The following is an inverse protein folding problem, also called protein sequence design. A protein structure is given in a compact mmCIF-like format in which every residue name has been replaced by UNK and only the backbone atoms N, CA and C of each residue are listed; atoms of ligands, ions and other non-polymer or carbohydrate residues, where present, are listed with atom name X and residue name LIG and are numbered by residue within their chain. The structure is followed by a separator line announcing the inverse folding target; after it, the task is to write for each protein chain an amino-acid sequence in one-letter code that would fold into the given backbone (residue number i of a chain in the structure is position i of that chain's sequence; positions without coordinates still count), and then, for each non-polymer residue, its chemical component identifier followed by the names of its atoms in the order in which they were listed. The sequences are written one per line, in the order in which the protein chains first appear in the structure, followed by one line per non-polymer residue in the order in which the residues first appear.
data_IF_832144622561
#
_entry.id   IF_832144622561
#
_cell.length_a   1.000
_cell.length_b   1.000
_cell.length_c   1.000
_cell.angle_alpha   90.00
_cell.angle_beta   90.00
_cell.angle_gamma   90.00
#
_symmetry.space_group_name_H-M   'P 1'
#
loop_
_entity.id
_entity.type
_entity.pdbx_description
1 polymer ?
2 polymer ?
3 water ?
#
# COMPACT_ATOMS: atom_id res chain seq x y z
N UNK A 1 6.25 -2.39 25.75
CA UNK A 1 5.10 -1.51 25.65
C UNK A 1 5.32 -0.44 24.57
N UNK A 2 4.23 0.21 24.16
CA UNK A 2 4.30 1.24 23.15
C UNK A 2 3.70 0.79 21.83
N UNK A 3 3.18 1.75 21.06
CA UNK A 3 2.59 1.47 19.80
C UNK A 3 3.04 2.46 18.76
N UNK A 4 3.64 1.99 17.70
CA UNK A 4 4.18 2.87 16.68
C UNK A 4 3.84 2.33 15.32
N UNK A 5 3.66 3.21 14.35
CA UNK A 5 3.43 2.80 12.97
C UNK A 5 4.73 2.28 12.37
N UNK A 6 4.91 0.96 12.38
CA UNK A 6 6.16 0.36 11.95
C UNK A 6 6.14 -0.13 10.50
N UNK A 7 7.25 -0.74 10.09
CA UNK A 7 7.41 -1.26 8.77
C UNK A 7 8.11 -2.56 8.90
N UNK A 8 7.98 -3.39 7.89
CA UNK A 8 8.72 -4.63 7.84
C UNK A 8 10.15 -4.33 7.52
N UNK A 9 11.04 -5.19 7.96
CA UNK A 9 12.42 -5.01 7.66
C UNK A 9 12.59 -5.14 6.18
N UNK A 10 13.33 -4.26 5.57
CA UNK A 10 13.36 -4.15 4.14
C UNK A 10 14.51 -4.77 3.41
N UNK A 11 15.38 -5.48 4.10
CA UNK A 11 16.58 -5.95 3.45
C UNK A 11 16.26 -6.85 2.29
N UNK A 12 15.34 -7.77 2.49
CA UNK A 12 15.11 -8.76 1.50
C UNK A 12 14.70 -8.14 0.22
N UNK A 13 13.88 -7.12 0.31
CA UNK A 13 13.49 -6.34 -0.84
C UNK A 13 14.61 -5.52 -1.45
N UNK A 14 15.49 -5.01 -0.62
CA UNK A 14 16.52 -4.12 -1.10
C UNK A 14 17.34 -4.87 -2.11
N UNK A 15 17.55 -6.14 -1.86
CA UNK A 15 18.36 -7.00 -2.67
C UNK A 15 17.82 -7.15 -4.05
N UNK A 16 16.55 -6.82 -4.23
CA UNK A 16 15.90 -7.00 -5.53
C UNK A 16 15.54 -5.69 -6.21
N UNK A 17 16.13 -4.57 -5.79
CA UNK A 17 15.84 -3.34 -6.47
C UNK A 17 16.90 -2.99 -7.49
N UNK A 18 16.47 -2.62 -8.68
CA UNK A 18 17.39 -2.28 -9.76
C UNK A 18 16.91 -1.08 -10.54
N UNK A 19 17.79 -0.50 -11.33
CA UNK A 19 17.45 0.66 -12.11
C UNK A 19 17.13 0.28 -13.52
N UNK A 20 16.13 0.90 -14.10
CA UNK A 20 15.79 0.67 -15.48
C UNK A 20 15.72 1.98 -16.22
N UNK A 21 16.44 2.07 -17.31
CA UNK A 21 16.47 3.28 -18.10
C UNK A 21 15.90 2.95 -19.43
N UNK A 22 15.00 3.76 -19.93
CA UNK A 22 14.63 3.65 -21.30
C UNK A 22 14.47 5.04 -21.84
N UNK A 23 15.20 5.37 -22.90
CA UNK A 23 15.17 6.71 -23.42
C UNK A 23 15.63 7.68 -22.38
N UNK A 24 14.86 8.72 -22.15
CA UNK A 24 15.24 9.75 -21.21
C UNK A 24 14.56 9.54 -19.87
N UNK A 25 14.07 8.34 -19.65
CA UNK A 25 13.33 8.01 -18.45
C UNK A 25 14.08 6.97 -17.67
N UNK A 26 14.31 7.24 -16.40
CA UNK A 26 14.86 6.23 -15.51
C UNK A 26 13.95 6.04 -14.33
N UNK A 27 13.61 4.79 -14.05
CA UNK A 27 12.84 4.42 -12.89
C UNK A 27 13.33 3.08 -12.37
N UNK A 28 12.78 2.65 -11.24
CA UNK A 28 13.16 1.39 -10.61
C UNK A 28 12.50 0.16 -11.15
N UNK A 29 13.12 -0.97 -10.95
CA UNK A 29 12.56 -2.21 -11.40
C UNK A 29 12.72 -3.21 -10.32
N UNK A 30 12.00 -4.31 -10.41
CA UNK A 30 12.15 -5.35 -9.42
C UNK A 30 12.68 -6.57 -10.12
N UNK A 31 13.75 -7.12 -9.58
CA UNK A 31 14.47 -8.21 -10.19
C UNK A 31 14.39 -9.46 -9.37
N UNK A 32 13.53 -10.38 -9.79
CA UNK A 32 13.37 -11.64 -9.11
C UNK A 32 13.73 -12.75 -10.07
N UNK A 33 14.63 -13.64 -9.67
CA UNK A 33 15.08 -14.70 -10.55
C UNK A 33 15.66 -14.04 -11.78
N UNK A 34 15.17 -14.44 -12.95
CA UNK A 34 15.64 -13.85 -14.18
C UNK A 34 14.70 -12.79 -14.72
N UNK A 35 13.79 -12.31 -13.91
CA UNK A 35 12.84 -11.35 -14.42
C UNK A 35 13.00 -10.05 -13.72
N UNK A 36 12.79 -8.96 -14.44
CA UNK A 36 12.80 -7.64 -13.85
C UNK A 36 11.49 -7.02 -14.21
N UNK A 37 10.75 -6.55 -13.21
CA UNK A 37 9.45 -5.95 -13.44
C UNK A 37 9.48 -4.46 -13.19
N UNK A 38 8.74 -3.72 -13.99
CA UNK A 38 8.71 -2.28 -13.91
C UNK A 38 7.46 -1.80 -14.58
N UNK A 39 7.11 -0.56 -14.38
CA UNK A 39 5.90 -0.03 -14.97
C UNK A 39 6.02 0.08 -16.46
N UNK A 40 4.95 -0.19 -17.18
CA UNK A 40 5.02 -0.19 -18.60
C UNK A 40 5.28 1.19 -19.18
N UNK A 41 5.05 2.22 -18.40
CA UNK A 41 5.07 3.55 -18.96
C UNK A 41 6.48 4.09 -19.07
N UNK A 42 7.43 3.23 -18.78
CA UNK A 42 8.81 3.62 -18.86
C UNK A 42 9.15 3.98 -20.29
N UNK A 43 8.55 3.27 -21.23
CA UNK A 43 8.75 3.52 -22.65
C UNK A 43 8.11 4.79 -23.17
N UNK A 44 7.27 5.40 -22.35
CA UNK A 44 6.57 6.62 -22.72
C UNK A 44 7.53 7.80 -22.79
N UNK A 45 7.01 8.96 -23.18
CA UNK A 45 7.82 10.17 -23.29
C UNK A 45 7.05 11.39 -22.82
N UNK A 46 7.59 12.58 -23.08
CA UNK A 46 6.96 13.83 -22.69
C UNK A 46 5.62 14.01 -23.41
N UNK A 47 5.33 13.13 -24.35
CA UNK A 47 4.15 13.30 -25.20
C UNK A 47 3.24 12.08 -25.30
N UNK A 48 3.86 10.90 -25.28
CA UNK A 48 3.12 9.66 -25.42
C UNK A 48 2.15 9.51 -24.26
N UNK A 49 2.63 9.91 -23.08
CA UNK A 49 1.86 9.78 -21.88
C UNK A 49 0.53 10.41 -22.15
N UNK A 50 0.51 11.44 -22.96
CA UNK A 50 -0.71 12.18 -23.16
C UNK A 50 -1.82 11.32 -23.69
N UNK A 51 -1.47 10.39 -24.56
CA UNK A 51 -2.44 9.45 -25.05
C UNK A 51 -1.72 8.36 -25.76
N UNK A 52 -1.39 7.30 -25.05
CA UNK A 52 -0.62 6.24 -25.63
C UNK A 52 -1.39 5.00 -25.95
N UNK A 53 -0.79 4.18 -26.78
CA UNK A 53 -1.31 2.90 -27.11
C UNK A 53 -0.13 2.05 -26.84
N UNK A 54 -0.24 1.23 -25.83
CA UNK A 54 0.92 0.49 -25.41
C UNK A 54 1.41 -0.50 -26.42
N UNK A 55 0.51 -1.16 -27.11
CA UNK A 55 0.98 -2.15 -28.04
C UNK A 55 1.82 -1.50 -29.12
N UNK A 56 1.37 -0.40 -29.67
CA UNK A 56 2.15 0.18 -30.72
C UNK A 56 3.47 0.50 -30.12
N UNK A 57 3.45 1.15 -28.98
CA UNK A 57 4.66 1.70 -28.47
C UNK A 57 5.64 0.60 -28.26
N UNK A 58 5.15 -0.54 -27.83
CA UNK A 58 6.04 -1.60 -27.43
C UNK A 58 6.90 -2.16 -28.54
N UNK A 59 6.37 -2.32 -29.72
CA UNK A 59 7.11 -3.03 -30.75
C UNK A 59 8.06 -2.19 -31.51
N UNK A 60 8.19 -0.95 -31.12
CA UNK A 60 9.10 -0.06 -31.76
C UNK A 60 10.31 -0.04 -30.89
N UNK A 61 10.39 -1.05 -30.06
CA UNK A 61 11.42 -1.16 -29.08
C UNK A 61 11.97 -2.56 -29.08
N UNK A 62 13.04 -2.73 -28.36
CA UNK A 62 13.70 -4.01 -28.30
C UNK A 62 14.51 -4.10 -27.06
N UNK A 63 15.12 -5.25 -26.87
CA UNK A 63 15.86 -5.54 -25.69
C UNK A 63 16.99 -4.56 -25.53
N UNK A 64 17.56 -4.11 -26.62
CA UNK A 64 18.58 -3.08 -26.52
C UNK A 64 17.96 -1.79 -26.08
N UNK A 65 16.65 -1.72 -26.22
CA UNK A 65 15.94 -0.52 -25.88
C UNK A 65 15.97 -0.18 -24.39
N UNK A 66 16.22 -1.17 -23.54
CA UNK A 66 16.24 -0.94 -22.12
C UNK A 66 17.57 -1.23 -21.48
N UNK A 67 18.02 -0.33 -20.63
CA UNK A 67 19.25 -0.55 -19.94
C UNK A 67 18.95 -0.85 -18.49
N UNK A 68 19.37 -2.01 -18.04
CA UNK A 68 19.11 -2.41 -16.70
C UNK A 68 20.41 -2.51 -15.95
N UNK A 69 20.56 -1.71 -14.91
CA UNK A 69 21.78 -1.71 -14.15
C UNK A 69 21.52 -2.15 -12.73
N UNK A 70 22.29 -3.10 -12.24
CA UNK A 70 22.16 -3.52 -10.88
C UNK A 70 23.40 -3.06 -10.21
N UNK A 71 23.25 -2.28 -9.17
CA UNK A 71 24.44 -1.76 -8.57
C UNK A 71 25.14 -1.08 -9.71
N UNK A 72 26.42 -1.33 -9.86
CA UNK A 72 27.15 -0.70 -10.93
C UNK A 72 27.25 -1.56 -12.17
N UNK A 73 26.58 -2.69 -12.13
CA UNK A 73 26.70 -3.67 -13.19
C UNK A 73 25.55 -3.66 -14.15
N UNK A 74 25.87 -3.63 -15.43
CA UNK A 74 24.86 -3.63 -16.47
C UNK A 74 24.30 -5.00 -16.48
N UNK A 75 23.15 -5.17 -17.10
CA UNK A 75 22.48 -6.45 -17.09
C UNK A 75 21.90 -6.66 -18.46
N UNK A 76 21.80 -7.90 -18.87
CA UNK A 76 21.48 -8.21 -20.23
C UNK A 76 20.02 -8.53 -20.44
N UNK A 77 19.34 -7.68 -21.18
CA UNK A 77 17.95 -7.94 -21.45
C UNK A 77 17.90 -8.75 -22.69
N UNK A 78 17.20 -9.87 -22.63
CA UNK A 78 17.03 -10.66 -23.80
C UNK A 78 15.58 -10.83 -24.14
N UNK A 79 14.72 -10.66 -23.16
CA UNK A 79 13.31 -10.83 -23.39
C UNK A 79 12.52 -9.64 -22.91
N UNK A 80 11.45 -9.32 -23.61
CA UNK A 80 10.50 -8.38 -23.09
C UNK A 80 9.08 -8.81 -23.38
N UNK A 81 8.24 -8.81 -22.36
CA UNK A 81 6.86 -9.20 -22.48
C UNK A 81 6.11 -8.11 -21.80
N UNK A 82 4.81 -8.07 -21.98
CA UNK A 82 4.03 -7.11 -21.27
C UNK A 82 2.91 -7.79 -20.57
N UNK A 83 2.76 -7.54 -19.27
CA UNK A 83 1.68 -8.11 -18.49
C UNK A 83 0.83 -7.02 -17.86
N UNK A 84 -0.30 -6.73 -18.51
CA UNK A 84 -1.14 -5.65 -18.05
C UNK A 84 -0.34 -4.37 -18.13
N UNK A 85 -0.25 -3.66 -17.01
CA UNK A 85 0.40 -2.39 -16.98
C UNK A 85 1.86 -2.48 -16.62
N UNK A 86 2.40 -3.66 -16.68
CA UNK A 86 3.77 -3.87 -16.33
C UNK A 86 4.57 -4.39 -17.49
N UNK A 87 5.86 -4.31 -17.36
CA UNK A 87 6.78 -4.77 -18.35
C UNK A 87 7.57 -5.90 -17.76
N UNK A 88 7.76 -6.96 -18.50
CA UNK A 88 8.64 -7.96 -17.99
C UNK A 88 9.84 -8.06 -18.89
N UNK A 89 11.01 -7.89 -18.32
CA UNK A 89 12.20 -7.95 -19.09
C UNK A 89 12.94 -9.13 -18.59
N UNK A 90 13.30 -10.04 -19.47
CA UNK A 90 14.13 -11.16 -19.09
C UNK A 90 15.57 -10.74 -19.06
N UNK A 91 16.37 -11.40 -18.24
CA UNK A 91 17.77 -11.09 -18.17
C UNK A 91 18.63 -12.32 -18.08
N UNK A 92 19.88 -12.18 -18.45
CA UNK A 92 20.77 -13.32 -18.50
C UNK A 92 20.98 -13.92 -17.14
N UNK A 93 21.02 -13.07 -16.13
CA UNK A 93 21.37 -13.50 -14.78
C UNK A 93 20.20 -13.65 -13.84
N UNK A 94 20.12 -14.80 -13.18
CA UNK A 94 19.07 -15.02 -12.21
C UNK A 94 19.65 -14.39 -10.96
N UNK A 95 18.89 -13.54 -10.31
CA UNK A 95 19.46 -12.86 -9.16
C UNK A 95 19.85 -13.88 -8.11
N UNK A 96 21.06 -13.74 -7.60
CA UNK A 96 21.54 -14.58 -6.50
C UNK A 96 20.77 -14.20 -5.25
N UNK A 97 20.53 -12.90 -5.12
CA UNK A 97 19.91 -12.33 -3.94
C UNK A 97 18.43 -12.23 -4.23
N UNK A 98 17.82 -13.39 -4.42
CA UNK A 98 16.39 -13.50 -4.66
C UNK A 98 15.84 -14.31 -3.50
N UNK A 99 14.81 -13.78 -2.85
CA UNK A 99 14.25 -14.46 -1.68
C UNK A 99 12.91 -15.12 -1.99
N UNK A 100 12.44 -15.95 -1.07
CA UNK A 100 11.18 -16.64 -1.25
C UNK A 100 10.12 -15.58 -1.31
N UNK A 101 9.24 -15.68 -2.27
CA UNK A 101 8.31 -14.62 -2.51
C UNK A 101 7.06 -15.09 -3.18
N UNK A 102 6.05 -14.27 -3.18
CA UNK A 102 4.87 -14.53 -3.96
C UNK A 102 4.19 -13.22 -4.25
N UNK A 103 3.25 -13.20 -5.17
CA UNK A 103 2.61 -11.97 -5.55
C UNK A 103 1.21 -12.04 -5.06
N UNK A 104 0.76 -11.00 -4.39
CA UNK A 104 -0.56 -11.01 -3.81
C UNK A 104 -1.29 -9.77 -4.16
N UNK A 105 -2.59 -9.82 -4.20
CA UNK A 105 -3.35 -8.63 -4.41
C UNK A 105 -3.93 -8.26 -3.09
N UNK A 106 -3.50 -7.13 -2.59
CA UNK A 106 -3.91 -6.59 -1.34
C UNK A 106 -5.35 -6.14 -1.43
N UNK A 107 -6.06 -6.18 -0.32
CA UNK A 107 -7.45 -5.79 -0.30
C UNK A 107 -7.56 -4.58 0.52
N UNK A 108 -8.61 -3.83 0.31
CA UNK A 108 -8.74 -2.55 0.96
C UNK A 108 -8.81 -2.65 2.46
N UNK A 109 -8.05 -1.80 3.09
CA UNK A 109 -7.92 -1.77 4.52
C UNK A 109 -6.75 -2.57 5.02
N UNK A 110 -6.16 -3.38 4.18
CA UNK A 110 -4.98 -4.08 4.57
C UNK A 110 -3.80 -3.14 4.43
N UNK A 111 -2.69 -3.46 5.06
CA UNK A 111 -1.58 -2.56 5.06
C UNK A 111 -0.36 -3.24 4.55
N UNK A 112 0.62 -2.46 4.13
CA UNK A 112 1.88 -2.97 3.66
C UNK A 112 2.98 -1.97 3.79
N UNK A 113 4.20 -2.44 3.74
CA UNK A 113 5.38 -1.61 3.70
C UNK A 113 5.76 -1.20 2.30
N UNK A 114 6.26 0.00 2.17
CA UNK A 114 6.71 0.52 0.92
C UNK A 114 8.17 0.85 1.00
N UNK A 115 8.95 0.37 0.05
CA UNK A 115 10.32 0.76 0.02
C UNK A 115 10.52 1.74 -1.10
N UNK A 116 10.66 3.00 -0.76
CA UNK A 116 10.77 4.03 -1.75
C UNK A 116 12.17 4.13 -2.29
N UNK A 117 12.28 3.96 -3.60
CA UNK A 117 13.58 3.88 -4.24
C UNK A 117 13.72 4.81 -5.43
N UNK A 118 14.86 5.49 -5.49
CA UNK A 118 15.19 6.33 -6.60
C UNK A 118 16.43 5.80 -7.27
N UNK A 119 16.39 5.68 -8.58
CA UNK A 119 17.52 5.22 -9.38
C UNK A 119 18.00 3.84 -9.01
N UNK A 120 17.11 3.00 -8.55
CA UNK A 120 17.46 1.65 -8.18
C UNK A 120 18.04 1.58 -6.80
N UNK A 121 18.08 2.70 -6.11
CA UNK A 121 18.64 2.72 -4.80
C UNK A 121 17.61 3.07 -3.76
N UNK A 122 17.53 2.30 -2.69
CA UNK A 122 16.46 2.48 -1.74
C UNK A 122 16.64 3.69 -0.93
N UNK A 123 15.65 4.55 -0.89
CA UNK A 123 15.72 5.74 -0.08
C UNK A 123 15.04 5.67 1.29
N UNK A 124 13.88 5.06 1.41
CA UNK A 124 13.22 4.97 2.70
C UNK A 124 12.14 3.93 2.81
N UNK A 125 11.77 3.57 4.02
CA UNK A 125 10.74 2.59 4.23
C UNK A 125 9.61 3.14 5.06
N UNK A 126 8.38 2.96 4.63
CA UNK A 126 7.24 3.39 5.39
C UNK A 126 6.03 2.50 5.25
N UNK A 127 5.07 2.66 6.14
CA UNK A 127 3.91 1.79 6.23
C UNK A 127 2.68 2.41 5.64
N UNK A 128 1.91 1.65 4.89
CA UNK A 128 0.81 2.25 4.14
C UNK A 128 -0.42 1.38 4.12
N UNK A 129 -1.58 2.02 4.14
CA UNK A 129 -2.81 1.28 4.06
C UNK A 129 -3.44 1.51 2.74
N UNK A 130 -4.05 0.47 2.20
CA UNK A 130 -4.76 0.63 0.98
C UNK A 130 -6.07 1.24 1.31
N UNK A 131 -6.31 2.42 0.81
CA UNK A 131 -7.53 3.10 1.12
C UNK A 131 -8.66 2.38 0.46
N UNK A 132 -9.85 2.65 0.94
CA UNK A 132 -11.05 2.05 0.41
C UNK A 132 -11.24 2.47 -1.00
N UNK A 133 -10.74 3.66 -1.32
CA UNK A 133 -10.87 4.20 -2.64
C UNK A 133 -9.74 3.82 -3.53
N UNK A 134 -8.94 2.88 -3.07
CA UNK A 134 -7.88 2.30 -3.85
C UNK A 134 -6.65 3.14 -4.10
N UNK A 135 -6.37 4.05 -3.21
CA UNK A 135 -5.23 4.91 -3.31
C UNK A 135 -4.49 4.73 -2.02
N UNK A 136 -3.26 5.17 -1.95
CA UNK A 136 -2.53 5.12 -0.72
C UNK A 136 -1.98 6.48 -0.45
N UNK A 137 -1.80 6.82 0.80
CA UNK A 137 -1.24 8.09 1.15
C UNK A 137 0.21 7.89 1.45
N UNK A 138 1.04 8.12 0.46
CA UNK A 138 2.44 7.80 0.49
C UNK A 138 3.28 9.04 0.32
N UNK A 139 4.58 8.88 0.35
CA UNK A 139 5.43 9.96 0.02
C UNK A 139 6.20 9.53 -1.18
N UNK A 140 5.89 10.11 -2.33
CA UNK A 140 6.54 9.72 -3.55
C UNK A 140 6.95 10.93 -4.35
N UNK A 141 8.07 10.82 -5.01
CA UNK A 141 8.58 11.89 -5.82
C UNK A 141 8.89 11.32 -7.15
N UNK A 142 9.06 12.16 -8.13
CA UNK A 142 9.29 11.66 -9.44
C UNK A 142 10.55 10.83 -9.50
N UNK A 143 10.49 9.76 -10.24
CA UNK A 143 11.52 8.76 -10.25
C UNK A 143 11.30 7.66 -9.26
N UNK A 144 10.22 7.73 -8.50
CA UNK A 144 9.90 6.72 -7.52
C UNK A 144 9.14 5.58 -8.11
N UNK A 145 8.79 5.69 -9.37
CA UNK A 145 8.03 4.65 -10.01
C UNK A 145 8.81 3.37 -9.96
N UNK A 146 8.10 2.27 -9.87
CA UNK A 146 8.69 0.98 -9.76
C UNK A 146 9.00 0.59 -8.34
N UNK A 147 8.80 1.50 -7.41
CA UNK A 147 8.95 1.18 -6.02
C UNK A 147 7.82 0.29 -5.66
N UNK A 148 8.04 -0.62 -4.72
CA UNK A 148 7.07 -1.62 -4.42
C UNK A 148 6.64 -1.66 -2.97
N UNK A 149 5.48 -2.25 -2.75
CA UNK A 149 4.96 -2.46 -1.42
C UNK A 149 4.95 -3.93 -1.14
N UNK A 150 5.10 -4.29 0.11
CA UNK A 150 5.22 -5.67 0.43
C UNK A 150 4.89 -6.02 1.86
N UNK A 151 4.59 -7.28 2.09
CA UNK A 151 4.47 -7.76 3.42
C UNK A 151 5.39 -8.93 3.55
N UNK A 152 5.76 -9.26 4.76
CA UNK A 152 6.58 -10.43 5.00
C UNK A 152 5.93 -11.43 5.90
N UNK A 153 5.93 -12.70 5.50
CA UNK A 153 5.43 -13.73 6.39
C UNK A 153 6.63 -14.56 6.72
N UNK A 154 7.23 -14.33 7.88
CA UNK A 154 8.47 -15.01 8.20
C UNK A 154 9.46 -14.66 7.09
N UNK A 155 10.11 -15.66 6.53
CA UNK A 155 11.06 -15.46 5.43
C UNK A 155 10.45 -14.92 4.13
N UNK A 156 9.26 -15.42 3.78
CA UNK A 156 8.60 -15.09 2.52
C UNK A 156 8.18 -13.62 2.36
N UNK A 157 8.27 -13.13 1.13
CA UNK A 157 7.89 -11.79 0.82
C UNK A 157 6.74 -11.81 -0.11
N UNK A 158 5.66 -11.15 0.27
CA UNK A 158 4.56 -11.04 -0.63
C UNK A 158 4.56 -9.64 -1.17
N UNK A 159 4.56 -9.50 -2.46
CA UNK A 159 4.59 -8.21 -3.05
C UNK A 159 3.19 -7.87 -3.40
N UNK A 160 2.77 -6.65 -3.07
CA UNK A 160 1.37 -6.26 -3.27
C UNK A 160 1.18 -4.94 -3.99
N UNK A 161 2.27 -4.22 -4.29
CA UNK A 161 2.11 -2.96 -4.96
C UNK A 161 3.32 -2.53 -5.76
N UNK A 162 3.13 -1.90 -6.90
CA UNK A 162 4.21 -1.24 -7.56
C UNK A 162 3.75 0.14 -7.93
N UNK A 163 4.59 1.14 -7.77
CA UNK A 163 4.19 2.52 -7.92
C UNK A 163 4.16 3.01 -9.34
N UNK A 164 3.11 3.71 -9.72
CA UNK A 164 3.00 4.26 -11.05
C UNK A 164 2.88 5.77 -11.15
N UNK A 165 2.04 6.38 -10.33
CA UNK A 165 1.67 7.76 -10.55
C UNK A 165 1.08 8.48 -9.34
N UNK A 166 0.91 9.78 -9.45
CA UNK A 166 0.30 10.55 -8.39
C UNK A 166 -0.95 11.22 -8.84
N UNK A 167 -1.98 11.14 -8.02
CA UNK A 167 -3.22 11.80 -8.30
C UNK A 167 -3.20 13.22 -7.88
N UNK A 168 -4.20 13.96 -8.29
CA UNK A 168 -4.27 15.38 -8.08
C UNK A 168 -4.25 15.72 -6.62
N UNK A 169 -4.79 14.86 -5.79
CA UNK A 169 -4.81 15.09 -4.37
C UNK A 169 -3.47 14.84 -3.69
N UNK A 170 -2.50 14.31 -4.39
CA UNK A 170 -1.27 13.96 -3.74
C UNK A 170 -1.24 12.57 -3.16
N UNK A 171 -2.05 11.69 -3.70
CA UNK A 171 -2.14 10.34 -3.23
C UNK A 171 -1.84 9.51 -4.42
N UNK A 172 -1.54 8.25 -4.20
CA UNK A 172 -0.83 7.47 -5.15
C UNK A 172 -1.55 6.26 -5.64
N UNK A 173 -1.28 5.90 -6.88
CA UNK A 173 -1.91 4.79 -7.54
C UNK A 173 -0.89 3.95 -8.26
N UNK A 174 -1.12 2.65 -8.32
CA UNK A 174 -0.15 1.70 -8.79
C UNK A 174 -0.90 0.42 -8.99
N UNK A 175 -0.17 -0.67 -9.13
CA UNK A 175 -0.73 -1.94 -9.52
C UNK A 175 -0.24 -3.03 -8.65
N UNK A 176 -0.85 -4.18 -8.76
CA UNK A 176 -0.32 -5.34 -8.13
C UNK A 176 0.78 -5.79 -9.03
N UNK A 177 1.32 -6.95 -8.77
CA UNK A 177 2.52 -7.35 -9.45
C UNK A 177 2.23 -8.17 -10.65
N UNK A 178 0.98 -8.12 -11.08
CA UNK A 178 0.63 -8.64 -12.36
C UNK A 178 0.17 -7.51 -13.21
N UNK A 179 0.42 -6.31 -12.77
CA UNK A 179 0.13 -5.15 -13.57
C UNK A 179 -1.30 -4.72 -13.59
N UNK A 180 -2.08 -5.23 -12.67
CA UNK A 180 -3.46 -4.88 -12.64
C UNK A 180 -3.61 -3.76 -11.67
N UNK A 181 -4.17 -2.66 -12.10
CA UNK A 181 -4.28 -1.50 -11.24
C UNK A 181 -5.16 -1.72 -10.05
N UNK A 182 -4.83 -1.05 -8.97
CA UNK A 182 -5.73 -0.94 -7.86
C UNK A 182 -6.54 0.26 -8.21
N UNK A 183 -7.86 0.10 -8.10
CA UNK A 183 -8.78 1.13 -8.53
C UNK A 183 -8.98 0.97 -10.02
N UNK A 184 -9.75 1.86 -10.63
CA UNK A 184 -9.99 1.79 -12.07
C UNK A 184 -8.96 2.61 -12.84
N UNK A 185 -8.03 3.21 -12.12
CA UNK A 185 -7.08 4.10 -12.73
C UNK A 185 -6.34 3.43 -13.86
N UNK A 186 -5.93 4.21 -14.84
CA UNK A 186 -5.27 3.71 -16.01
C UNK A 186 -3.97 4.46 -16.15
N UNK A 187 -2.98 3.91 -16.83
CA UNK A 187 -1.75 4.66 -16.97
C UNK A 187 -1.78 5.59 -18.14
N UNK A 188 -2.55 6.65 -18.01
CA UNK A 188 -2.53 7.73 -18.97
C UNK A 188 -2.40 9.04 -18.23
N UNK A 189 -1.64 9.96 -18.78
CA UNK A 189 -1.51 11.27 -18.18
C UNK A 189 -2.67 12.06 -18.67
N UNK A 190 -3.79 11.86 -18.00
CA UNK A 190 -5.02 12.56 -18.29
C UNK A 190 -5.77 12.69 -17.00
N UNK A 191 -6.81 13.50 -16.98
CA UNK A 191 -7.44 13.77 -15.72
C UNK A 191 -7.98 12.50 -15.14
N UNK A 192 -7.63 12.22 -13.90
CA UNK A 192 -8.22 11.16 -13.14
C UNK A 192 -8.34 11.60 -11.70
N UNK A 193 -9.37 11.20 -11.00
CA UNK A 193 -9.50 11.65 -9.63
C UNK A 193 -9.83 10.56 -8.67
N UNK A 194 -9.36 10.71 -7.45
CA UNK A 194 -9.65 9.78 -6.41
C UNK A 194 -11.10 9.90 -6.06
N UNK A 195 -11.72 8.77 -5.82
CA UNK A 195 -13.08 8.71 -5.37
C UNK A 195 -13.14 9.17 -3.95
N UNK A 196 -14.31 9.54 -3.49
CA UNK A 196 -14.43 9.98 -2.13
C UNK A 196 -14.17 8.82 -1.21
N UNK A 197 -13.23 9.00 -0.31
CA UNK A 197 -12.83 7.98 0.61
C UNK A 197 -13.73 7.84 1.84
N UNK A 198 -13.47 6.80 2.62
CA UNK A 198 -14.22 6.55 3.81
C UNK A 198 -13.28 5.95 4.82
N UNK A 199 -13.63 5.99 6.08
CA UNK A 199 -12.80 5.51 7.17
C UNK A 199 -12.92 4.04 7.45
N UNK A 200 -11.82 3.38 7.76
CA UNK A 200 -11.85 1.95 7.97
C UNK A 200 -12.10 1.63 9.41
N UNK A 201 -13.35 1.31 9.69
CA UNK A 201 -13.84 1.09 11.02
C UNK A 201 -13.18 -0.07 11.70
N UNK A 202 -12.96 -1.13 10.99
CA UNK A 202 -12.40 -2.26 11.65
C UNK A 202 -11.07 -1.85 12.19
N UNK A 203 -10.30 -1.11 11.42
CA UNK A 203 -9.03 -0.63 11.88
C UNK A 203 -9.07 0.33 13.05
N UNK A 204 -10.03 1.23 13.10
CA UNK A 204 -10.09 2.12 14.21
C UNK A 204 -10.30 1.34 15.51
N UNK A 205 -11.16 0.34 15.46
CA UNK A 205 -11.43 -0.46 16.63
C UNK A 205 -10.24 -1.23 17.11
N UNK A 206 -9.48 -1.77 16.19
CA UNK A 206 -8.31 -2.53 16.55
C UNK A 206 -7.36 -1.62 17.23
N UNK A 207 -7.32 -0.39 16.76
CA UNK A 207 -6.49 0.63 17.29
C UNK A 207 -6.89 1.00 18.70
N UNK A 208 -8.18 1.07 18.93
CA UNK A 208 -8.68 1.30 20.25
C UNK A 208 -8.30 0.17 21.12
N UNK A 209 -8.37 -1.03 20.63
CA UNK A 209 -7.95 -2.13 21.46
C UNK A 209 -6.51 -2.00 21.81
N UNK A 210 -5.68 -1.58 20.89
CA UNK A 210 -4.28 -1.45 21.20
C UNK A 210 -4.09 -0.44 22.29
N UNK A 211 -4.84 0.63 22.25
CA UNK A 211 -4.69 1.67 23.24
C UNK A 211 -4.98 1.13 24.61
N UNK A 212 -6.04 0.36 24.71
CA UNK A 212 -6.40 -0.20 25.96
C UNK A 212 -5.29 -1.10 26.39
N UNK A 213 -4.74 -1.80 25.43
CA UNK A 213 -3.69 -2.72 25.73
C UNK A 213 -2.56 -1.93 26.30
N UNK A 214 -2.51 -0.67 25.93
CA UNK A 214 -1.39 0.17 26.26
C UNK A 214 -1.68 1.16 27.33
N UNK A 215 -2.76 0.93 28.05
CA UNK A 215 -3.11 1.71 29.21
C UNK A 215 -3.90 3.00 29.16
N UNK A 216 -4.31 3.50 28.01
CA UNK A 216 -5.18 4.65 28.10
C UNK A 216 -6.58 4.16 27.87
N UNK A 217 -7.41 4.27 28.90
CA UNK A 217 -8.78 3.73 28.90
C UNK A 217 -9.84 4.78 29.07
N UNK A 218 -9.49 6.02 28.85
CA UNK A 218 -10.38 7.11 29.18
C UNK A 218 -11.67 7.14 28.42
N UNK A 219 -11.68 6.49 27.28
CA UNK A 219 -12.80 6.55 26.36
C UNK A 219 -13.79 5.42 26.55
N UNK A 220 -13.52 4.53 27.46
CA UNK A 220 -14.45 3.46 27.77
C UNK A 220 -15.66 3.93 28.52
N UNK A 221 -16.71 3.12 28.48
CA UNK A 221 -17.94 3.38 29.19
C UNK A 221 -18.70 2.08 29.37
N UNK A 222 -19.73 2.05 30.20
CA UNK A 222 -20.42 0.79 30.55
C UNK A 222 -21.54 0.39 29.59
N UNK A 223 -21.77 1.30 28.63
CA UNK A 223 -22.84 1.24 27.63
C UNK A 223 -22.60 0.20 26.59
N UNK A 224 -23.65 -0.15 25.86
CA UNK A 224 -23.53 -1.04 24.71
C UNK A 224 -24.46 -0.57 23.59
N UNK A 225 -24.03 -0.74 22.34
CA UNK A 225 -24.89 -0.43 21.20
C UNK A 225 -25.06 -1.64 20.29
N UNK A 226 -26.18 -1.69 19.58
CA UNK A 226 -26.46 -2.79 18.66
C UNK A 226 -25.65 -2.65 17.38
N UNK A 227 -25.52 -3.75 16.65
CA UNK A 227 -24.76 -3.75 15.40
C UNK A 227 -25.38 -2.81 14.38
N UNK A 228 -26.71 -2.70 14.40
CA UNK A 228 -27.42 -1.83 13.49
C UNK A 228 -27.48 -0.39 13.99
N UNK A 229 -27.58 -0.24 15.31
CA UNK A 229 -27.63 1.08 15.93
C UNK A 229 -26.33 1.85 15.71
N UNK A 230 -25.21 1.14 15.80
CA UNK A 230 -23.91 1.74 15.60
C UNK A 230 -23.72 2.16 14.15
N UNK A 231 -24.12 1.30 13.25
CA UNK A 231 -23.90 1.52 11.85
C UNK A 231 -24.58 2.75 11.41
N UNK A 232 -25.68 3.07 12.03
CA UNK A 232 -26.40 4.25 11.66
C UNK A 232 -25.55 5.45 11.94
N UNK A 233 -24.89 5.45 13.07
CA UNK A 233 -23.95 6.49 13.38
C UNK A 233 -22.77 6.46 12.42
N UNK A 234 -22.29 5.28 12.10
CA UNK A 234 -21.12 5.19 11.27
C UNK A 234 -21.44 5.84 9.96
N UNK A 235 -22.64 5.63 9.48
CA UNK A 235 -23.01 6.14 8.20
C UNK A 235 -22.94 7.64 8.20
N UNK A 236 -23.36 8.21 9.30
CA UNK A 236 -23.43 9.64 9.47
C UNK A 236 -22.07 10.26 9.39
N UNK A 237 -21.07 9.56 9.88
CA UNK A 237 -19.74 10.10 9.99
C UNK A 237 -18.79 9.63 8.93
N UNK A 238 -19.30 9.04 7.87
CA UNK A 238 -18.49 8.46 6.83
C UNK A 238 -17.60 7.33 7.27
N UNK A 239 -18.06 6.55 8.20
CA UNK A 239 -17.33 5.39 8.61
C UNK A 239 -17.94 4.25 7.89
N UNK A 240 -17.16 3.22 7.66
CA UNK A 240 -17.65 2.02 7.05
C UNK A 240 -18.50 1.27 8.03
N UNK A 241 -19.46 0.51 7.54
CA UNK A 241 -20.30 -0.31 8.38
C UNK A 241 -19.55 -1.45 8.98
N UNK A 242 -19.90 -1.80 10.19
CA UNK A 242 -19.42 -3.00 10.80
C UNK A 242 -20.30 -4.17 10.47
N UNK A 243 -19.67 -5.31 10.32
CA UNK A 243 -20.31 -6.51 9.88
C UNK A 243 -19.95 -7.54 10.88
N UNK A 244 -20.69 -8.62 10.91
CA UNK A 244 -20.40 -9.69 11.81
C UNK A 244 -19.06 -10.28 11.57
N UNK A 245 -18.64 -10.34 10.31
CA UNK A 245 -17.35 -10.93 10.01
C UNK A 245 -16.25 -10.15 10.68
N UNK A 246 -16.35 -8.85 10.60
CA UNK A 246 -15.42 -7.96 11.26
C UNK A 246 -15.45 -8.06 12.76
N UNK A 247 -16.63 -8.28 13.31
CA UNK A 247 -16.73 -8.50 14.73
C UNK A 247 -16.00 -9.76 15.08
N UNK A 248 -16.11 -10.79 14.27
CA UNK A 248 -15.45 -12.02 14.61
C UNK A 248 -13.97 -11.83 14.61
N UNK A 249 -13.47 -11.05 13.67
CA UNK A 249 -12.05 -10.83 13.51
C UNK A 249 -11.45 -10.20 14.72
N UNK A 250 -12.23 -9.40 15.41
CA UNK A 250 -11.75 -8.67 16.54
C UNK A 250 -11.77 -9.48 17.79
N UNK A 251 -12.23 -10.71 17.73
CA UNK A 251 -12.52 -11.44 18.93
C UNK A 251 -11.36 -11.66 19.86
N UNK A 252 -10.22 -11.99 19.33
CA UNK A 252 -9.07 -12.20 20.18
C UNK A 252 -8.73 -10.93 20.91
N UNK A 253 -8.77 -9.81 20.22
CA UNK A 253 -8.48 -8.56 20.86
C UNK A 253 -9.52 -8.28 21.92
N UNK A 254 -10.76 -8.58 21.64
CA UNK A 254 -11.75 -8.35 22.66
C UNK A 254 -11.47 -9.19 23.85
N UNK A 255 -11.13 -10.44 23.60
CA UNK A 255 -10.89 -11.37 24.67
C UNK A 255 -9.72 -10.95 25.51
N UNK A 256 -8.65 -10.52 24.87
CA UNK A 256 -7.45 -10.18 25.59
C UNK A 256 -7.72 -9.04 26.54
N UNK A 257 -8.53 -8.09 26.13
CA UNK A 257 -8.84 -6.97 26.97
C UNK A 257 -10.09 -7.20 27.79
N UNK A 258 -10.78 -8.29 27.53
CA UNK A 258 -12.05 -8.51 28.13
C UNK A 258 -13.00 -7.39 27.82
N UNK A 259 -12.93 -6.89 26.58
CA UNK A 259 -13.77 -5.78 26.16
C UNK A 259 -14.62 -6.15 24.95
N UNK A 260 -15.91 -6.42 25.19
CA UNK A 260 -16.83 -6.78 24.11
C UNK A 260 -16.63 -5.84 22.92
N UNK A 261 -16.91 -6.35 21.72
CA UNK A 261 -16.75 -5.57 20.50
C UNK A 261 -17.80 -4.47 20.41
N UNK A 262 -19.01 -4.76 20.85
CA UNK A 262 -20.09 -3.79 20.82
C UNK A 262 -19.90 -2.68 21.82
N UNK A 263 -19.32 -2.99 22.96
CA UNK A 263 -19.06 -1.96 23.91
C UNK A 263 -18.10 -0.99 23.31
N UNK A 264 -17.05 -1.53 22.74
CA UNK A 264 -16.04 -0.70 22.12
C UNK A 264 -16.70 0.09 21.02
N UNK A 265 -17.68 -0.53 20.37
CA UNK A 265 -18.46 0.14 19.34
C UNK A 265 -19.26 1.28 19.98
N UNK A 266 -19.53 1.14 21.28
CA UNK A 266 -20.24 2.16 22.01
C UNK A 266 -19.33 3.31 22.27
N UNK A 267 -18.13 2.98 22.68
CA UNK A 267 -17.16 3.97 23.03
C UNK A 267 -16.92 4.77 21.79
N UNK A 268 -16.83 4.10 20.67
CA UNK A 268 -16.57 4.79 19.44
C UNK A 268 -17.71 5.72 19.12
N UNK A 269 -18.93 5.27 19.32
CA UNK A 269 -20.02 6.08 18.89
C UNK A 269 -19.90 7.38 19.63
N UNK A 270 -19.58 7.28 20.91
CA UNK A 270 -19.47 8.45 21.73
C UNK A 270 -18.39 9.39 21.26
N UNK A 271 -17.25 8.80 20.94
CA UNK A 271 -16.11 9.57 20.47
C UNK A 271 -16.52 10.21 19.20
N UNK A 272 -17.27 9.49 18.41
CA UNK A 272 -17.71 10.09 17.18
C UNK A 272 -18.60 11.24 17.53
N UNK A 273 -19.55 10.99 18.40
CA UNK A 273 -20.45 12.05 18.79
C UNK A 273 -19.83 13.21 19.58
N UNK A 274 -18.96 12.92 20.54
CA UNK A 274 -18.42 13.99 21.36
C UNK A 274 -16.99 14.50 21.12
N UNK A 275 -16.26 13.80 20.26
CA UNK A 275 -14.87 14.16 19.99
C UNK A 275 -13.94 13.65 21.08
N UNK A 276 -12.81 14.34 21.24
CA UNK A 276 -11.83 13.96 22.26
C UNK A 276 -11.64 15.08 23.27
N UNK A 277 -12.26 16.23 22.99
CA UNK A 277 -12.16 17.39 23.86
C UNK A 277 -10.72 17.71 24.26
N UNK A 278 -9.79 17.41 23.35
CA UNK A 278 -8.38 17.66 23.60
C UNK A 278 -7.75 16.58 24.47
N UNK A 279 -8.11 15.34 24.18
CA UNK A 279 -7.56 14.20 24.88
C UNK A 279 -6.77 13.41 23.85
N UNK A 280 -5.93 12.51 24.30
CA UNK A 280 -5.09 11.79 23.38
C UNK A 280 -5.30 10.31 23.47
N UNK A 281 -5.37 9.64 22.33
CA UNK A 281 -5.36 8.21 22.37
C UNK A 281 -4.07 7.77 21.75
N UNK A 282 -3.26 7.04 22.49
CA UNK A 282 -2.01 6.56 21.98
C UNK A 282 -1.29 7.74 21.40
N UNK A 283 -1.43 8.89 22.06
CA UNK A 283 -0.79 10.11 21.60
C UNK A 283 -1.35 10.60 20.28
N UNK A 284 -2.61 10.29 20.01
CA UNK A 284 -3.23 10.67 18.74
C UNK A 284 -4.45 11.58 18.89
N UNK A 285 -4.45 12.68 18.16
CA UNK A 285 -5.56 13.63 18.18
C UNK A 285 -6.88 13.07 17.66
N UNK A 286 -6.81 12.29 16.59
CA UNK A 286 -8.02 11.74 15.97
C UNK A 286 -7.93 10.24 15.71
N UNK A 287 -9.08 9.58 15.64
CA UNK A 287 -9.12 8.14 15.44
C UNK A 287 -8.26 7.76 14.24
N UNK A 288 -7.56 6.64 14.36
CA UNK A 288 -6.61 6.22 13.38
C UNK A 288 -6.96 4.90 12.76
N UNK A 289 -7.09 4.88 11.46
CA UNK A 289 -7.60 3.73 10.79
C UNK A 289 -6.58 3.08 9.93
N UNK A 290 -5.31 3.23 10.23
CA UNK A 290 -4.33 2.56 9.41
C UNK A 290 -3.64 1.35 10.01
N UNK A 291 -4.14 0.80 11.09
CA UNK A 291 -3.58 -0.44 11.59
C UNK A 291 -4.62 -1.53 11.58
N UNK A 292 -4.30 -2.66 11.02
CA UNK A 292 -5.20 -3.75 11.02
C UNK A 292 -5.19 -4.42 12.36
N UNK A 293 -6.14 -5.30 12.57
CA UNK A 293 -6.18 -6.07 13.79
C UNK A 293 -4.93 -6.90 13.88
N UNK A 294 -4.54 -7.43 12.75
CA UNK A 294 -3.38 -8.26 12.66
C UNK A 294 -2.14 -7.49 13.01
N UNK A 295 -2.07 -6.25 12.59
CA UNK A 295 -0.95 -5.42 12.91
C UNK A 295 -0.90 -5.22 14.38
N UNK A 296 -2.06 -4.95 14.96
CA UNK A 296 -2.10 -4.63 16.35
C UNK A 296 -1.62 -5.79 17.15
N UNK A 297 -2.02 -6.97 16.79
CA UNK A 297 -1.54 -8.15 17.48
C UNK A 297 -0.05 -8.37 17.32
N UNK A 298 0.47 -8.23 16.13
CA UNK A 298 1.88 -8.48 15.93
C UNK A 298 2.71 -7.47 16.68
N UNK A 299 2.07 -6.44 17.19
CA UNK A 299 2.82 -5.46 17.92
C UNK A 299 2.47 -5.42 19.38
N UNK A 300 1.68 -6.35 19.86
CA UNK A 300 1.38 -6.36 21.27
C UNK A 300 1.53 -7.75 21.86
C UNK B 1 -6.08 16.54 -13.41
N UNK B 2 -4.81 16.37 -13.77
CA UNK B 2 -4.43 15.12 -14.43
C UNK B 2 -3.50 14.29 -13.55
N UNK B 3 -3.24 13.06 -13.98
CA UNK B 3 -2.36 12.16 -13.23
C UNK B 3 -0.90 12.40 -13.60
N UNK B 4 -0.03 12.38 -12.59
CA UNK B 4 1.40 12.59 -12.81
C UNK B 4 2.17 11.29 -12.61
N UNK B 5 2.91 10.89 -13.65
CA UNK B 5 3.69 9.68 -13.60
C UNK B 5 4.94 9.90 -12.75
N UNK B 6 5.39 8.85 -12.08
CA UNK B 6 6.57 8.93 -11.22
C UNK B 6 7.61 7.89 -11.62
#
# INVERSE_FOLDING_TARGET
SGFRKMAFPSGKVEGCMVQVTCGTTTLNGLWLDDTVYCPRHVICTAEDMLNPNYEDLLIRKSNHSFLVQAGNVQLRVIGHSMQNCLLRLKVDTSNPKTPKYKFVRIQPGQTFSVLACYNGSPSGVYQCAMRPNHTIKGSFLNGSCGSVGFNIDYDCVSFCYMHHMELPTGVHAGTDLEGKFYGPFVDIQTAQAAGTDTTITLNVLAWLYAAVINGDRWFLNRFTTTLNDFNLVAMKYNYEPLTQDHVDILGPLSAQTGIAVLDMCAALKELLQNGMNGRTILGSTILEDEFTPFDVVRQCSGVTFQ
XSAVAX
#
